data_IF_145385191223
#
_entry.id   IF_145385191223
#
_cell.length_a   1.000
_cell.length_b   1.000
_cell.length_c   1.000
_cell.angle_alpha   90.00
_cell.angle_beta   90.00
_cell.angle_gamma   90.00
#
_symmetry.space_group_name_H-M   'P 1'
#
loop_
_entity.id
_entity.type
_entity.pdbx_description
1 polymer ?
#
# COMPACT_ATOMS: atom_id res chain seq x y z
N UNK A 1 14.91 45.05 -22.70
CA UNK A 1 16.25 43.89 -22.77
C UNK A 1 17.14 43.58 -21.17
N UNK A 2 16.90 42.20 -21.18
CA UNK A 2 16.68 41.55 -19.80
C UNK A 2 17.17 40.11 -20.11
N UNK A 3 18.44 39.34 -20.09
CA UNK A 3 18.53 38.25 -20.15
C UNK A 3 19.17 36.90 -18.95
N UNK A 4 18.63 35.91 -18.96
CA UNK A 4 19.15 34.88 -18.60
C UNK A 4 18.24 34.15 -18.11
N UNK A 5 17.74 33.30 -18.66
CA UNK A 5 16.87 31.70 -18.38
C UNK A 5 18.08 30.17 -17.83
N UNK A 6 17.81 29.90 -16.78
CA UNK A 6 17.98 28.73 -16.35
C UNK A 6 17.59 28.25 -14.92
N UNK A 7 16.27 27.86 -14.64
CA UNK A 7 15.86 26.43 -15.30
C UNK A 7 16.16 25.32 -14.99
N UNK A 8 15.69 24.25 -13.52
CA UNK A 8 16.29 23.54 -12.46
C UNK A 8 14.67 22.95 -11.61
N UNK A 9 13.78 23.29 -11.92
CA UNK A 9 12.84 21.88 -11.55
C UNK A 9 12.89 20.82 -11.49
N UNK A 10 13.15 20.53 -10.32
CA UNK A 10 13.75 18.94 -10.16
C UNK A 10 11.94 18.86 -9.91
N UNK A 11 11.67 17.77 -11.09
CA UNK A 11 10.44 16.93 -10.87
C UNK A 11 10.49 15.89 -10.08
N UNK A 12 9.91 15.59 -9.01
CA UNK A 12 9.65 14.88 -8.39
C UNK A 12 8.94 14.25 -8.98
N UNK A 13 8.63 12.48 -9.10
CA UNK A 13 7.39 11.70 -10.07
C UNK A 13 6.42 12.28 -8.90
N UNK A 14 5.26 12.55 -9.38
CA UNK A 14 4.23 13.07 -9.13
C UNK A 14 3.64 11.65 -8.06
N UNK A 15 3.68 12.02 -6.82
CA UNK A 15 3.05 12.17 -5.51
C UNK A 15 1.75 11.49 -6.03
N UNK A 16 0.69 10.46 -6.13
CA UNK A 16 -0.23 10.64 -5.82
C UNK A 16 -0.76 10.93 -4.65
N UNK A 17 -1.50 11.53 -4.08
CA UNK A 17 -2.34 12.21 -3.26
C UNK A 17 -2.42 10.85 -2.23
N UNK A 18 -2.32 11.23 -0.81
CA UNK A 18 -2.07 9.99 -0.15
C UNK A 18 -3.26 9.09 -0.05
N UNK A 19 -3.06 7.98 -1.16
CA UNK A 19 -3.73 6.65 -0.95
C UNK A 19 -3.47 6.17 0.96
N UNK A 20 -4.30 5.49 0.96
CA UNK A 20 -5.05 5.55 2.38
C UNK A 20 -3.73 4.24 2.78
N UNK A 21 -2.82 4.66 4.06
CA UNK A 21 -1.71 3.87 4.28
C UNK A 21 -0.03 4.01 3.39
N UNK A 22 -0.61 5.06 2.55
CA UNK A 22 1.10 5.75 1.84
C UNK A 22 1.76 6.58 3.01
N UNK A 23 3.30 5.59 3.16
CA UNK A 23 4.47 6.42 4.45
C UNK A 23 5.50 6.73 3.79
N UNK A 24 5.46 7.26 2.39
CA UNK A 24 6.50 7.80 1.65
C UNK A 24 7.23 6.89 0.51
N UNK A 25 8.28 6.37 0.38
CA UNK A 25 9.04 6.04 -0.68
C UNK A 25 10.31 5.66 -0.36
N UNK A 26 10.83 4.69 -0.90
CA UNK A 26 12.52 4.51 -0.73
C UNK A 26 13.38 4.02 -1.73
N UNK A 27 14.38 4.20 -2.39
CA UNK A 27 15.59 3.95 -3.04
C UNK A 27 16.04 2.12 -3.10
N UNK A 28 15.06 1.46 -3.97
CA UNK A 28 15.39 0.25 -3.75
C UNK A 28 16.27 0.09 -4.89
N UNK A 29 17.80 0.33 -5.04
CA UNK A 29 18.77 -0.79 -6.25
C UNK A 29 18.72 0.57 -7.34
N UNK A 30 18.52 1.77 -6.73
CA UNK A 30 17.95 2.92 -8.24
C UNK A 30 16.63 3.32 -8.58
N UNK A 31 15.75 2.10 -8.12
CA UNK A 31 14.21 2.12 -8.46
C UNK A 31 13.86 3.21 -7.10
N UNK A 32 13.11 4.02 -7.14
CA UNK A 32 12.17 4.77 -6.46
C UNK A 32 10.81 4.12 -6.29
N UNK A 33 10.61 3.47 -5.14
CA UNK A 33 9.37 2.31 -4.72
C UNK A 33 8.75 2.81 -3.39
N UNK A 34 7.22 2.69 -3.61
CA UNK A 34 5.76 3.30 -2.29
C UNK A 34 6.42 2.38 -1.79
N UNK A 35 6.16 3.26 -0.18
CA UNK A 35 6.29 2.41 1.19
C UNK A 35 4.65 2.58 1.69
N UNK A 36 4.26 1.26 2.08
CA UNK A 36 2.67 2.12 2.62
C UNK A 36 3.00 1.10 4.45
N UNK A 37 2.10 1.59 5.15
CA UNK A 37 2.45 1.30 6.42
C UNK A 37 0.71 0.48 6.22
N UNK A 38 1.76 -0.63 7.12
CA UNK A 38 0.54 -1.94 7.27
C UNK A 38 -0.54 -1.42 8.36
N UNK A 39 -0.18 -0.63 9.66
CA UNK A 39 -1.15 0.02 10.45
C UNK A 39 -2.27 0.98 9.67
N UNK A 40 -1.41 2.23 8.77
CA UNK A 40 -2.23 2.84 7.79
C UNK A 40 -3.53 2.21 7.38
N UNK A 41 -2.93 0.82 6.37
CA UNK A 41 -3.82 0.19 5.69
C UNK A 41 -5.03 -0.86 6.48
N UNK A 42 -4.86 -1.12 7.77
CA UNK A 42 -5.23 -1.67 8.85
C UNK A 42 -6.33 -0.54 9.60
N UNK A 43 -6.04 0.62 9.56
CA UNK A 43 -7.20 1.54 9.96
C UNK A 43 -6.16 1.49 11.55
N UNK A 44 -5.22 0.75 11.97
CA UNK A 44 -4.13 1.13 13.51
C UNK A 44 -3.58 2.19 13.61
N UNK A 45 -3.51 3.37 14.57
CA UNK A 45 -2.86 4.33 14.82
C UNK A 45 -1.23 4.27 14.18
N UNK A 46 -0.88 5.01 13.23
CA UNK A 46 0.22 5.46 13.41
C UNK A 46 1.50 5.35 14.29
N UNK A 47 2.44 5.08 14.17
CA UNK A 47 3.68 5.34 15.13
C UNK A 47 4.59 6.23 14.42
N UNK A 48 5.74 6.36 14.98
CA UNK A 48 6.86 6.62 14.28
C UNK A 48 7.81 5.50 13.69
N UNK A 49 8.32 5.16 12.48
CA UNK A 49 9.11 4.13 12.10
C UNK A 49 10.33 4.40 13.27
N UNK A 50 11.02 2.96 13.66
CA UNK A 50 12.16 2.62 14.10
C UNK A 50 13.22 2.18 12.99
N UNK A 51 14.29 2.11 13.40
CA UNK A 51 15.14 1.35 12.53
C UNK A 51 14.88 -0.48 12.39
N UNK A 52 14.58 -0.45 13.27
CA UNK A 52 14.33 -2.34 13.31
C UNK A 52 12.80 -2.48 12.79
N UNK A 53 11.88 -1.74 12.17
CA UNK A 53 10.70 -2.32 11.57
C UNK A 53 11.48 -2.74 10.35
N UNK A 54 10.68 -4.17 10.02
CA UNK A 54 10.71 -4.51 8.84
C UNK A 54 10.41 -3.80 7.44
N UNK A 55 10.91 -4.08 6.02
CA UNK A 55 10.10 -3.63 4.74
C UNK A 55 10.19 -4.46 4.27
N UNK A 56 8.90 -5.42 3.84
CA UNK A 56 8.29 -6.38 3.44
C UNK A 56 8.53 -5.70 1.93
N UNK A 57 9.39 -6.14 1.08
CA UNK A 57 9.04 -5.94 -0.28
C UNK A 57 8.30 -6.69 -1.23
N UNK A 58 7.34 -5.92 -2.13
CA UNK A 58 6.71 -7.34 -3.09
C UNK A 58 7.19 -6.51 -4.28
N UNK A 59 6.81 -7.92 -5.28
CA UNK A 59 7.09 -7.48 -6.39
C UNK A 59 5.64 -8.37 -7.12
N UNK A 60 4.85 -7.17 -7.43
CA UNK A 60 3.63 -7.36 -8.31
C UNK A 60 3.53 -6.78 -9.93
N UNK A 61 2.65 -7.46 -10.68
CA UNK A 61 2.58 -6.90 -11.64
C UNK A 61 3.77 -6.39 -12.75
N UNK A 62 4.89 -6.70 -12.18
CA UNK A 62 6.21 -5.62 -12.98
C UNK A 62 6.50 -4.53 -11.79
N UNK A 63 5.78 -4.13 -10.92
CA UNK A 63 5.97 -3.06 -9.73
C UNK A 63 6.36 -3.47 -8.41
N UNK A 64 7.23 -2.99 -8.16
CA UNK A 64 8.04 -2.97 -6.71
C UNK A 64 7.20 -2.07 -5.95
N UNK A 65 6.72 -2.53 -4.52
CA UNK A 65 6.56 -1.20 -3.90
C UNK A 65 6.98 -2.37 -2.34
N UNK A 66 6.82 -1.29 -1.34
CA UNK A 66 7.05 -1.75 0.22
C UNK A 66 5.92 -1.97 1.15
N UNK A 67 6.18 -2.64 1.99
CA UNK A 67 5.06 -2.62 2.95
C UNK A 67 6.00 -2.19 4.67
N UNK A 68 5.29 -1.34 5.27
CA UNK A 68 6.38 -1.17 6.52
C UNK A 68 5.55 -2.03 7.71
N UNK A 69 5.76 -2.63 8.07
CA UNK A 69 5.41 -3.75 9.34
C UNK A 69 5.44 -3.61 10.65
N UNK A 70 5.39 -3.87 12.00
CA UNK A 70 6.13 -3.70 12.92
C UNK A 70 7.39 -4.65 13.32
N UNK A 71 6.56 -5.87 13.19
CA UNK A 71 7.77 -6.92 13.21
C UNK A 71 7.37 -7.73 12.06
N UNK A 72 8.65 -9.09 11.76
CA UNK A 72 7.76 -10.51 11.34
C UNK A 72 8.57 -11.44 12.50
N UNK A 73 7.72 -12.56 12.00
CA UNK A 73 7.72 -13.72 13.13
C UNK A 73 8.44 -14.79 12.10
N UNK A 74 8.26 -15.24 11.08
CA UNK A 74 8.80 -16.09 10.25
C UNK A 74 8.26 -16.95 9.51
N UNK A 75 8.48 -17.53 8.65
CA UNK A 75 7.78 -18.24 7.85
C UNK A 75 7.02 -19.74 7.79
N UNK A 76 5.63 -19.92 7.92
CA UNK A 76 4.81 -20.85 8.01
C UNK A 76 4.21 -21.62 6.64
N UNK A 77 4.00 -22.67 7.00
CA UNK A 77 2.88 -23.35 5.66
C UNK A 77 1.98 -23.60 6.30
N UNK A 78 0.96 -22.22 5.95
CA UNK A 78 -0.47 -22.57 6.25
C UNK A 78 -1.08 -23.72 5.37
N UNK A 79 -1.84 -24.31 6.29
CA UNK A 79 -2.76 -25.52 5.04
C UNK A 79 -4.07 -24.49 5.15
N UNK A 80 -4.77 -24.18 4.09
CA UNK A 80 -5.70 -23.27 3.64
C UNK A 80 -6.71 -24.09 3.63
N UNK A 81 -7.68 -23.97 4.58
CA UNK A 81 -8.77 -24.81 4.36
C UNK A 81 -9.81 -23.65 4.00
N UNK A 82 -10.37 -24.30 2.82
CA UNK A 82 -11.64 -23.59 2.35
C UNK A 82 -12.53 -23.90 3.14
N UNK A 83 -13.10 -22.63 3.51
CA UNK A 83 -14.23 -21.79 4.46
C UNK A 83 -15.18 -21.49 3.77
N UNK A 84 -16.59 -20.93 4.32
CA UNK A 84 -17.85 -20.42 3.55
C UNK A 84 -17.26 -19.13 3.54
N UNK A 85 -17.15 -18.65 2.29
CA UNK A 85 -16.75 -17.32 2.22
C UNK A 85 -17.94 -16.75 2.46
N UNK A 86 -17.84 -15.73 3.13
CA UNK A 86 -19.11 -15.11 3.49
C UNK A 86 -18.48 -13.55 2.58
N UNK A 87 -19.97 -13.62 1.57
CA UNK A 87 -19.08 -12.16 0.58
C UNK A 87 -18.79 -11.23 1.23
N UNK A 88 -17.41 -11.17 1.38
CA UNK A 88 -16.28 -9.82 1.95
C UNK A 88 -15.66 -9.16 0.70
N UNK A 89 -16.86 -8.40 0.67
CA UNK A 89 -16.43 -6.85 -0.57
C UNK A 89 -15.36 -7.30 -0.91
N UNK A 90 -15.05 -7.41 -2.65
CA UNK A 90 -13.75 -8.06 -3.54
C UNK A 90 -12.76 -7.21 -2.83
N UNK A 91 -13.24 -6.34 -2.84
CA UNK A 91 -12.32 -4.76 -2.50
C UNK A 91 -11.56 -4.96 -1.23
N UNK A 92 -11.82 -5.43 -0.37
CA UNK A 92 -11.26 -5.65 0.93
C UNK A 92 -9.84 -5.84 0.75
N UNK A 93 -9.04 -6.86 0.00
CA UNK A 93 -7.68 -7.42 0.34
C UNK A 93 -7.88 -8.94 1.02
N UNK A 94 -8.69 -8.88 1.81
CA UNK A 94 -8.39 -9.71 2.81
C UNK A 94 -8.61 -11.08 2.46
N UNK A 95 -7.95 -11.93 2.74
CA UNK A 95 -8.28 -13.72 1.83
C UNK A 95 -8.48 -14.46 2.38
N UNK A 96 -8.36 -14.14 3.95
CA UNK A 96 -8.63 -15.44 5.25
C UNK A 96 -8.18 -15.15 6.50
N UNK A 97 -8.62 -16.09 7.42
CA UNK A 97 -8.03 -15.72 8.55
C UNK A 97 -7.62 -17.35 9.45
N UNK A 98 -6.01 -17.00 9.69
CA UNK A 98 -5.56 -18.51 10.11
C UNK A 98 -5.77 -18.31 11.68
N UNK A 99 -5.67 -19.62 12.79
CA UNK A 99 -5.49 -19.07 14.26
C UNK A 99 -3.98 -20.22 14.40
N UNK A 100 -3.28 -19.54 15.31
CA UNK A 100 -1.97 -19.53 15.48
C UNK A 100 -2.01 -19.90 17.28
N UNK A 101 -1.32 -20.88 17.59
CA UNK A 101 -1.04 -21.01 19.15
C UNK A 101 -1.26 -19.49 20.21
N UNK A 102 -0.65 -18.82 19.67
CA UNK A 102 -0.41 -17.19 20.21
C UNK A 102 -1.91 -16.37 19.92
N UNK A 103 -2.47 -16.95 18.62
CA UNK A 103 -3.82 -15.66 18.48
C UNK A 103 -4.51 -15.99 17.08
N UNK A 104 -4.71 -15.05 16.61
CA UNK A 104 -5.16 -14.92 15.43
C UNK A 104 -4.64 -14.61 14.08
N UNK A 105 -4.55 -14.68 13.34
CA UNK A 105 -3.73 -14.18 12.08
C UNK A 105 -4.64 -13.82 10.73
N UNK A 106 -4.12 -12.65 10.32
CA UNK A 106 -5.41 -12.34 8.83
C UNK A 106 -4.42 -12.99 7.72
N UNK A 107 -4.97 -13.58 6.46
CA UNK A 107 -4.08 -13.48 5.42
C UNK A 107 -4.60 -12.54 4.69
N UNK A 108 -3.83 -11.54 4.03
CA UNK A 108 -3.76 -10.84 3.40
C UNK A 108 -3.68 -11.13 2.08
N UNK A 109 -4.46 -10.68 0.85
CA UNK A 109 -3.90 -10.61 -0.83
C UNK A 109 -3.30 -9.16 -1.04
N UNK A 110 -1.95 -8.85 -1.19
CA UNK A 110 -1.37 -7.92 -1.38
C UNK A 110 -1.41 -7.41 -2.53
N UNK A 111 -2.34 -8.03 -3.76
CA UNK A 111 -2.73 -7.43 -4.92
C UNK A 111 -3.78 -6.60 -4.84
N UNK A 112 -4.64 -7.02 -3.80
CA UNK A 112 -6.05 -6.24 -3.52
C UNK A 112 -6.02 -5.44 -2.81
N UNK A 113 -5.06 -5.85 -1.47
CA UNK A 113 -5.30 -4.83 -0.49
C UNK A 113 -4.50 -3.39 -0.52
N UNK A 114 -3.77 -3.34 -1.74
CA UNK A 114 -3.27 -2.02 -2.24
C UNK A 114 -4.07 -1.40 -2.90
N UNK A 115 -4.85 -1.79 -4.02
CA UNK A 115 -5.41 -1.53 -4.91
C UNK A 115 -7.14 -1.06 -4.42
N UNK A 116 -7.70 -1.52 -4.00
CA UNK A 116 -8.74 -0.86 -3.47
C UNK A 116 -8.98 0.47 -2.84
N UNK A 117 -8.04 1.42 -3.10
CA UNK A 117 -8.04 2.81 -2.36
C UNK A 117 -8.12 3.56 -3.22
N UNK A 118 -7.55 3.55 -4.37
CA UNK A 118 -7.44 4.62 -5.49
C UNK A 118 -7.95 5.15 -6.54
N UNK A 119 -9.65 4.76 -6.59
CA UNK A 119 -10.08 5.33 -7.32
C UNK A 119 -11.33 6.32 -6.67
N UNK A 120 -10.38 7.52 -7.08
CA UNK A 120 -11.37 8.83 -6.88
C UNK A 120 -12.46 9.17 -8.25
N UNK A 121 -13.77 9.10 -7.75
CA UNK A 121 -15.30 9.14 -8.65
C UNK A 121 -14.52 10.39 -9.20
N UNK A 122 -14.30 10.15 -10.52
CA UNK A 122 -14.35 11.09 -11.59
C UNK A 122 -15.64 11.90 -11.59
N UNK A 123 -15.97 12.89 -11.17
CA UNK A 123 -17.01 13.56 -11.26
C UNK A 123 -16.64 14.36 -12.47
N UNK A 124 -17.28 14.31 -13.37
CA UNK A 124 -17.72 14.33 -15.13
C UNK A 124 -18.63 15.81 -14.84
N UNK A 125 -17.66 17.14 -15.34
CA UNK A 125 -18.68 18.09 -15.20
C UNK A 125 -19.22 18.55 -16.64
N UNK A 126 -20.07 17.66 -16.68
CA UNK A 126 -21.06 17.57 -17.88
C UNK A 126 -22.43 18.05 -17.69
N UNK A 127 -22.60 18.64 -17.05
CA UNK A 127 -24.25 19.76 -16.73
C UNK A 127 -24.26 20.63 -16.16
N UNK A 128 -24.04 21.49 -16.74
CA UNK A 128 -23.85 23.10 -16.04
C UNK A 128 -24.30 23.96 -17.61
N UNK A 129 -25.26 24.03 -18.62
CA UNK A 129 -26.28 24.62 -19.48
C UNK A 129 -27.49 24.43 -19.21
N UNK A 130 -27.86 25.67 -18.20
CA UNK A 130 -29.42 25.67 -18.80
C UNK A 130 -29.72 27.20 -18.13
#
# INVERSE_FOLDING_TARGET
MISGLSSGWWIWPRIPGPDPGSSGTINLHGKIIPVYSIRGLSGIPERNPLPTDPLVIIHRRGEYLALWADMTNGIEDLTILEGPVRDTEPESGFAGVYYTGDGTGIIINPDRFISGRGKKRQIHPEQAHG
#
